data_IF_857110744359
#
_entry.id   IF_857110744359
#
_cell.length_a   1.000
_cell.length_b   1.000
_cell.length_c   1.000
_cell.angle_alpha   90.00
_cell.angle_beta   90.00
_cell.angle_gamma   90.00
#
_symmetry.space_group_name_H-M   'P 1'
#
loop_
_entity.id
_entity.type
_entity.pdbx_description
1 polymer ?
#
# COMPACT_ATOMS: atom_id res chain seq x y z
N UNK A 1 -18.68 17.49 1.73
CA UNK A 1 -17.67 17.77 2.21
C UNK A 1 -17.31 18.78 1.88
N UNK A 2 -16.65 20.18 2.34
CA UNK A 2 -15.96 21.15 2.00
C UNK A 2 -14.64 21.27 0.59
N UNK A 3 -14.58 22.50 0.47
CA UNK A 3 -13.60 22.53 -0.84
C UNK A 3 -12.21 21.42 -0.68
N UNK A 4 -11.82 20.73 -1.66
CA UNK A 4 -10.91 19.84 -1.69
C UNK A 4 -10.97 18.57 -1.03
N UNK A 5 -11.95 18.03 -0.55
CA UNK A 5 -12.00 16.60 0.14
C UNK A 5 -13.00 15.45 -0.51
N UNK A 6 -12.70 14.36 -0.98
CA UNK A 6 -13.72 13.33 -1.46
C UNK A 6 -13.52 12.26 -0.30
N UNK A 7 -14.78 11.37 -0.35
CA UNK A 7 -14.51 10.09 0.22
C UNK A 7 -15.19 8.92 -0.59
N UNK A 8 -14.80 7.94 -0.73
CA UNK A 8 -15.19 7.18 -1.34
C UNK A 8 -15.54 5.95 -0.44
N UNK A 9 -16.01 4.95 -0.47
CA UNK A 9 -16.77 3.41 -0.18
C UNK A 9 -16.81 2.30 -0.68
N UNK A 10 -16.29 1.35 -0.59
CA UNK A 10 -16.10 0.04 -2.08
C UNK A 10 -15.89 -1.30 -1.06
N UNK A 11 -17.19 -1.76 -1.42
CA UNK A 11 -17.49 -3.32 -0.73
C UNK A 11 -17.38 -4.41 -1.94
N UNK A 12 -16.69 -5.01 -1.85
CA UNK A 12 -16.48 -6.22 -3.35
C UNK A 12 -16.32 -7.82 -2.14
N UNK A 13 -16.88 -9.04 -3.03
CA UNK A 13 -17.06 -9.78 -2.89
C UNK A 13 -16.45 -10.61 -3.94
N UNK A 14 -15.42 -11.98 -3.94
CA UNK A 14 -14.42 -12.33 -5.20
C UNK A 14 -14.35 -14.13 -4.59
N UNK A 15 -14.53 -14.96 -5.48
CA UNK A 15 -14.16 -16.18 -5.15
C UNK A 15 -13.83 -16.46 -6.49
N UNK A 16 -12.72 -17.71 -6.24
CA UNK A 16 -12.20 -18.53 -7.14
C UNK A 16 -12.92 -19.88 -7.41
N UNK A 17 -13.30 -20.52 -8.47
CA UNK A 17 -14.16 -21.60 -8.17
C UNK A 17 -12.58 -23.01 -8.08
N UNK A 18 -13.32 -24.03 -7.45
CA UNK A 18 -12.51 -24.95 -7.82
C UNK A 18 -12.01 -25.54 -9.20
N UNK A 19 -10.53 -25.79 -9.63
CA UNK A 19 -10.45 -26.40 -10.51
C UNK A 19 -9.86 -27.82 -10.85
N UNK A 20 -10.39 -28.77 -11.93
CA UNK A 20 -10.30 -30.27 -11.75
C UNK A 20 -8.86 -30.09 -12.48
N UNK A 21 -8.33 -31.29 -12.45
CA UNK A 21 -6.78 -31.65 -12.43
C UNK A 21 -7.28 -31.80 -13.77
N UNK A 22 -5.46 -31.30 -14.43
CA UNK A 22 -5.51 -31.72 -16.46
C UNK A 22 -4.17 -32.21 -16.20
N UNK A 23 -4.07 -32.87 -17.02
CA UNK A 23 -2.34 -33.73 -17.35
C UNK A 23 -1.35 -32.54 -17.21
N UNK A 24 -1.60 -30.96 -17.39
CA UNK A 24 -0.05 -30.43 -16.78
C UNK A 24 -0.76 -29.63 -15.76
N UNK A 25 -1.53 -29.81 -15.27
CA UNK A 25 -1.94 -29.31 -13.53
C UNK A 25 -3.07 -30.16 -12.80
N UNK A 26 -2.27 -29.30 -11.30
CA UNK A 26 -2.86 -30.26 -10.26
C UNK A 26 -4.35 -29.37 -10.06
N UNK A 27 -5.28 -30.67 -9.19
CA UNK A 27 -6.77 -29.92 -9.10
C UNK A 27 -6.57 -28.73 -7.94
N UNK A 28 -6.91 -27.50 -7.74
CA UNK A 28 -6.68 -26.74 -6.86
C UNK A 28 -8.64 -26.29 -6.12
N UNK A 29 -8.08 -26.17 -4.87
CA UNK A 29 -9.68 -26.01 -4.55
C UNK A 29 -10.53 -24.75 -4.03
N UNK A 30 -11.24 -24.35 -4.20
CA UNK A 30 -12.07 -23.56 -4.16
C UNK A 30 -11.73 -22.50 -3.17
N UNK A 31 -11.18 -21.30 -3.19
CA UNK A 31 -10.88 -20.31 -2.28
C UNK A 31 -11.85 -19.43 -1.46
N UNK A 32 -13.36 -19.90 -1.07
CA UNK A 32 -14.29 -19.33 -0.22
C UNK A 32 -14.22 -18.02 -0.91
N UNK A 33 -15.47 -17.30 -0.32
CA UNK A 33 -15.80 -16.06 -0.55
C UNK A 33 -14.35 -15.51 0.37
N UNK A 34 -14.30 -14.29 -0.68
CA UNK A 34 -12.91 -13.50 -0.03
C UNK A 34 -13.75 -11.96 -0.13
N UNK A 35 -14.17 -11.38 1.26
CA UNK A 35 -15.07 -9.94 1.35
C UNK A 35 -14.04 -8.90 1.74
N UNK A 36 -13.97 -7.75 0.69
CA UNK A 36 -13.36 -6.79 1.42
C UNK A 36 -13.92 -5.47 1.03
N UNK A 37 -14.02 -4.56 2.28
CA UNK A 37 -14.17 -3.60 2.37
C UNK A 37 -13.27 -2.36 2.62
N UNK A 38 -13.21 -1.37 1.91
CA UNK A 38 -12.67 -0.24 1.96
C UNK A 38 -12.81 1.04 1.30
N UNK A 39 -12.40 2.56 2.31
CA UNK A 39 -12.96 3.38 2.80
C UNK A 39 -11.18 4.19 1.75
N UNK A 40 -11.95 5.31 0.88
CA UNK A 40 -11.15 6.41 0.72
C UNK A 40 -11.23 7.77 1.19
N UNK A 41 -10.13 8.67 1.42
CA UNK A 41 -10.65 9.91 1.97
C UNK A 41 -8.83 10.51 0.60
N UNK A 42 -9.63 11.09 -0.07
CA UNK A 42 -8.43 12.40 -0.68
C UNK A 42 -9.03 13.96 0.13
N UNK A 43 -7.88 14.49 0.06
CA UNK A 43 -7.93 15.90 0.20
C UNK A 43 -6.90 16.76 -0.81
N UNK A 44 -7.60 17.82 -1.20
CA UNK A 44 -6.75 18.69 -2.33
C UNK A 44 -6.58 19.84 -1.94
N UNK A 45 -5.41 20.63 -2.05
CA UNK A 45 -5.07 21.79 -1.10
C UNK A 45 -5.09 22.17 0.02
N UNK A 46 -4.79 20.91 1.05
CA UNK A 46 -5.00 20.83 2.23
C UNK A 46 -4.10 21.91 3.30
N UNK A 47 -2.48 21.96 2.74
CA UNK A 47 -1.28 22.77 2.78
C UNK A 47 -1.02 23.78 2.03
N UNK A 48 -1.12 23.29 0.27
CA UNK A 48 -0.60 24.20 -0.59
C UNK A 48 -1.53 23.79 -1.76
N UNK A 49 -1.44 25.13 -2.46
CA UNK A 49 -2.47 24.79 -3.67
C UNK A 49 -2.59 23.14 -4.53
N UNK A 50 -1.21 23.00 -4.69
CA UNK A 50 -0.80 21.67 -5.33
C UNK A 50 -0.78 20.16 -4.82
N UNK A 51 -0.76 20.60 -3.44
CA UNK A 51 -0.84 19.09 -2.54
C UNK A 51 -1.82 18.64 -2.60
N UNK A 52 -1.68 16.97 -2.40
CA UNK A 52 -2.66 15.59 -2.75
C UNK A 52 -2.56 15.41 -0.97
N UNK A 53 -3.33 14.54 -0.40
CA UNK A 53 -3.49 13.80 0.41
C UNK A 53 -4.72 12.85 0.35
N UNK A 54 -3.76 11.48 0.53
CA UNK A 54 -4.45 10.42 0.33
C UNK A 54 -4.40 9.16 1.46
N UNK A 55 -5.48 9.03 2.22
CA UNK A 55 -5.74 7.79 3.06
C UNK A 55 -6.18 6.54 2.64
N UNK A 56 -6.14 5.64 2.60
CA UNK A 56 -7.07 4.06 1.96
C UNK A 56 -6.85 3.51 3.82
N UNK A 57 -8.08 3.31 3.96
CA UNK A 57 -8.09 1.53 5.14
C UNK A 57 -9.02 0.61 4.03
N UNK A 58 -8.52 -0.79 4.21
CA UNK A 58 -9.07 -2.01 3.99
C UNK A 58 -9.00 -3.12 4.50
N UNK A 59 -10.30 -3.85 4.91
CA UNK A 59 -10.60 -4.98 5.66
C UNK A 59 -10.84 -5.39 4.73
N UNK A 60 -9.95 -6.82 4.76
CA UNK A 60 -10.03 -8.02 4.19
C UNK A 60 -10.44 -9.33 4.97
N UNK A 61 -11.60 -10.62 4.86
CA UNK A 61 -12.19 -11.21 5.38
C UNK A 61 -11.86 -12.62 4.36
N UNK A 62 -11.27 -13.79 4.63
CA UNK A 62 -11.45 -14.85 3.92
C UNK A 62 -10.91 -16.29 4.57
N UNK A 63 -11.87 -17.28 4.13
CA UNK A 63 -11.84 -18.36 4.71
C UNK A 63 -10.74 -18.50 5.39
N UNK A 64 -9.54 -18.47 5.34
CA UNK A 64 -8.09 -18.79 5.94
C UNK A 64 -7.90 -17.57 6.79
N UNK A 65 -8.01 -16.41 6.43
CA UNK A 65 -7.36 -15.10 7.59
C UNK A 65 -8.15 -14.07 7.09
N UNK A 66 -7.89 -12.85 7.76
CA UNK A 66 -8.49 -11.81 7.92
C UNK A 66 -7.44 -10.50 8.40
N UNK A 67 -7.91 -9.51 7.41
CA UNK A 67 -6.51 -8.52 7.80
C UNK A 67 -6.92 -7.06 7.07
N UNK A 68 -6.41 -5.96 7.96
CA UNK A 68 -6.11 -4.71 7.83
C UNK A 68 -4.95 -4.52 7.01
N UNK A 69 -5.46 -3.19 5.88
CA UNK A 69 -4.04 -2.36 5.00
C UNK A 69 -4.67 -0.83 5.42
N UNK A 70 -3.75 -0.15 6.04
CA UNK A 70 -4.30 1.52 6.02
C UNK A 70 -3.03 2.10 5.36
N UNK A 71 -2.70 2.93 4.38
CA UNK A 71 -1.89 3.39 3.42
C UNK A 71 -2.29 4.90 3.43
N UNK A 72 -1.19 5.74 3.77
CA UNK A 72 -1.42 7.18 3.95
C UNK A 72 -0.13 7.67 2.76
N UNK A 73 -0.48 8.91 1.97
CA UNK A 73 -0.13 8.65 0.61
C UNK A 73 0.46 10.47 0.45
N UNK A 74 0.24 11.12 1.18
CA UNK A 74 0.81 12.97 0.65
C UNK A 74 1.53 13.29 -0.26
N UNK A 75 1.39 13.89 -0.80
CA UNK A 75 2.36 14.44 -2.03
C UNK A 75 1.81 15.92 -1.65
N UNK A 76 3.32 16.81 -1.55
CA UNK A 76 3.61 17.56 -1.29
C UNK A 76 4.75 18.80 -2.35
N UNK A 77 4.20 19.56 -2.98
CA UNK A 77 4.60 20.32 -4.15
C UNK A 77 5.52 21.49 -3.67
N UNK A 78 6.58 21.97 -3.47
CA UNK A 78 7.07 23.29 -2.93
C UNK A 78 8.16 23.50 -4.42
N UNK A 79 7.71 25.25 -4.27
CA UNK A 79 8.42 25.78 -5.25
C UNK A 79 8.58 25.47 -6.54
N UNK A 80 6.87 24.99 -7.09
CA UNK A 80 7.26 24.04 -8.53
C UNK A 80 8.09 23.54 -8.54
N UNK A 81 9.45 23.16 -8.51
CA UNK A 81 10.46 22.28 -8.47
C UNK A 81 10.96 20.74 -7.46
N UNK A 82 10.23 20.42 -6.39
CA UNK A 82 10.53 19.46 -5.75
C UNK A 82 8.84 19.14 -5.10
N UNK A 83 9.11 17.66 -5.34
CA UNK A 83 7.86 16.84 -5.09
C UNK A 83 8.47 15.85 -3.86
N UNK A 84 7.59 16.10 -2.62
CA UNK A 84 7.81 14.87 -1.37
C UNK A 84 6.65 14.06 -1.33
N UNK A 85 6.96 13.17 -1.51
CA UNK A 85 5.79 11.97 -1.24
C UNK A 85 6.57 10.81 0.19
N UNK A 86 5.97 11.35 1.56
CA UNK A 86 5.93 10.52 2.18
C UNK A 86 5.10 9.66 2.17
N UNK A 87 4.83 8.28 2.20
CA UNK A 87 4.17 6.77 1.82
C UNK A 87 4.57 6.00 3.45
N UNK A 88 3.33 5.87 4.21
CA UNK A 88 3.22 5.09 5.37
C UNK A 88 1.92 4.06 4.70
N UNK A 89 2.56 2.70 5.27
CA UNK A 89 1.50 1.30 4.77
C UNK A 89 1.56 0.61 6.01
N UNK A 90 0.51 0.34 6.80
CA UNK A 90 0.46 -0.62 7.74
C UNK A 90 -0.21 -1.73 7.26
N UNK A 91 -0.07 -2.71 7.26
CA UNK A 91 -0.70 -3.74 7.26
C UNK A 91 -0.45 -4.89 8.65
N UNK A 92 -1.81 -5.49 8.95
CA UNK A 92 -1.82 -6.67 9.43
C UNK A 92 -2.87 -7.83 9.72
N UNK A 93 -2.37 -9.14 9.98
CA UNK A 93 -3.37 -9.99 9.10
C UNK A 93 -3.33 -11.25 9.91
N UNK A 94 -4.53 -11.65 10.83
CA UNK A 94 -4.24 -12.63 11.35
C UNK A 94 -5.10 -14.22 10.91
N UNK A 95 -4.43 -15.10 10.78
CA UNK A 95 -5.46 -16.45 10.19
C UNK A 95 -5.64 -17.30 11.17
N UNK A 96 -6.39 -18.80 10.52
CA UNK A 96 -7.43 -19.62 11.48
C UNK A 96 -5.96 -19.87 12.65
N UNK A 97 -5.40 -20.16 11.85
CA UNK A 97 -3.77 -20.85 13.08
C UNK A 97 -3.34 -19.96 13.98
N UNK A 98 -4.07 -18.45 14.01
CA UNK A 98 -3.75 -17.72 15.34
C UNK A 98 -2.09 -16.96 15.14
N UNK A 99 -1.32 -17.17 13.35
CA UNK A 99 -0.26 -16.17 13.48
C UNK A 99 -0.78 -15.40 12.91
N UNK A 100 -0.37 -14.26 13.13
CA UNK A 100 -0.05 -12.93 13.41
C UNK A 100 1.20 -12.17 12.61
N UNK A 101 0.29 -11.60 11.46
CA UNK A 101 1.52 -11.08 10.85
C UNK A 101 1.25 -9.01 10.80
N UNK A 102 2.48 -8.56 10.97
CA UNK A 102 2.18 -7.28 11.30
C UNK A 102 3.35 -6.36 10.18
N UNK A 103 2.99 -5.62 9.64
CA UNK A 103 4.18 -4.91 8.47
C UNK A 103 4.24 -3.42 8.82
N UNK A 104 5.06 -2.91 8.84
CA UNK A 104 5.23 -1.63 8.53
C UNK A 104 6.00 -1.11 7.29
N UNK A 105 5.90 -0.49 6.10
CA UNK A 105 6.67 -0.12 5.50
C UNK A 105 6.34 1.56 5.24
N UNK A 106 6.99 2.24 5.96
CA UNK A 106 7.29 3.85 5.14
C UNK A 106 8.30 4.06 4.67
N UNK A 107 7.76 4.97 3.73
CA UNK A 107 8.74 4.74 2.04
C UNK A 107 8.72 6.27 2.01
N UNK A 108 10.01 7.38 1.75
CA UNK A 108 9.99 8.56 1.31
C UNK A 108 10.66 8.57 0.15
N UNK A 109 9.51 9.26 -0.82
CA UNK A 109 10.04 9.56 -2.30
C UNK A 109 10.35 11.08 -2.32
N UNK A 110 11.34 11.41 -3.05
CA UNK A 110 11.33 12.65 -3.68
C UNK A 110 11.93 12.78 -4.67
N UNK A 111 11.17 13.98 -5.91
CA UNK A 111 12.03 14.44 -6.72
C UNK A 111 12.14 15.90 -7.39
N UNK A 112 13.30 15.74 -7.88
CA UNK A 112 13.60 17.55 -7.78
C UNK A 112 13.68 17.48 -9.37
N UNK A 113 13.19 18.24 -9.75
CA UNK A 113 13.33 19.03 -11.38
C UNK A 113 14.36 20.35 -11.45
N UNK A 114 15.70 20.08 -11.69
CA UNK A 114 16.51 21.07 -12.33
C UNK A 114 16.19 22.08 -12.96
N UNK A 115 15.66 21.54 -14.49
CA UNK A 115 15.23 22.25 -15.36
C UNK A 115 13.99 21.41 -16.04
N UNK A 116 13.83 21.98 -17.15
CA UNK A 116 12.29 21.45 -17.99
C UNK A 116 12.98 20.07 -18.55
N UNK A 117 14.28 19.73 -18.96
CA UNK A 117 14.58 18.60 -18.94
C UNK A 117 15.29 17.63 -18.41
N UNK A 118 15.51 18.33 -17.33
CA UNK A 118 16.35 17.48 -16.03
C UNK A 118 15.25 16.74 -14.63
N UNK A 119 15.48 16.02 -14.60
CA UNK A 119 14.24 15.72 -13.22
C UNK A 119 15.51 14.27 -12.23
N UNK A 120 15.77 14.59 -11.33
CA UNK A 120 16.49 13.48 -10.10
C UNK A 120 15.30 13.45 -9.49
N UNK A 121 15.04 11.86 -9.15
CA UNK A 121 14.83 10.81 -7.97
C UNK A 121 15.43 10.17 -6.68
N UNK A 122 14.73 10.42 -6.01
CA UNK A 122 15.25 9.75 -5.17
C UNK A 122 14.07 9.14 -4.12
N UNK A 123 14.37 7.71 -3.76
CA UNK A 123 13.17 6.94 -2.70
C UNK A 123 14.56 6.41 -1.55
N UNK A 124 13.57 6.14 -0.55
CA UNK A 124 14.31 5.22 0.91
C UNK A 124 13.13 5.03 0.96
N UNK A 125 13.37 2.94 1.55
CA UNK A 125 12.03 2.50 1.51
C UNK A 125 12.37 1.69 2.48
N UNK A 126 11.81 1.44 3.76
CA UNK A 126 11.87 0.67 5.24
C UNK A 126 10.64 -0.24 5.32
N UNK A 127 11.32 -1.56 5.43
CA UNK A 127 10.11 -2.45 5.66
C UNK A 127 10.53 -3.13 6.81
N UNK A 128 9.06 -2.94 7.76
CA UNK A 128 9.60 -4.04 9.90
C UNK A 128 7.94 -5.25 9.26
N UNK A 129 8.56 -6.04 9.45
CA UNK A 129 7.86 -7.11 9.25
C UNK A 129 7.85 -7.54 10.96
N UNK A 130 6.70 -8.27 11.90
CA UNK A 130 6.54 -8.98 12.30
C UNK A 130 6.00 -10.57 12.29
N UNK A 131 6.27 -11.52 12.73
CA UNK A 131 5.54 -12.11 12.76
C UNK A 131 5.73 -13.09 14.24
N UNK A 132 4.19 -13.93 14.54
CA UNK A 132 4.21 -13.94 15.50
C UNK A 132 3.34 -15.35 16.21
N UNK A 133 3.07 -16.17 16.33
CA UNK A 133 2.43 -17.68 16.65
C UNK A 133 2.74 -18.16 17.92
N UNK A 134 2.05 -19.13 18.76
CA UNK A 134 2.75 -19.94 19.73
C UNK A 134 4.00 -20.29 20.02
N UNK A 135 4.70 -20.64 18.60
CA UNK A 135 5.91 -21.30 18.52
C UNK A 135 7.07 -20.61 17.70
N UNK A 136 6.89 -19.30 17.08
CA UNK A 136 7.44 -18.68 16.13
C UNK A 136 7.45 -17.26 16.10
N UNK A 137 8.18 -16.55 16.15
CA UNK A 137 8.57 -15.29 16.70
C UNK A 137 9.59 -14.47 15.79
N UNK A 138 9.21 -14.08 14.51
CA UNK A 138 10.38 -13.78 13.61
C UNK A 138 10.18 -12.38 13.22
N UNK A 139 11.35 -11.40 13.02
CA UNK A 139 11.21 -10.51 12.88
C UNK A 139 11.77 -10.01 10.97
N UNK A 140 11.56 -9.34 10.39
CA UNK A 140 12.23 -8.89 9.39
C UNK A 140 12.40 -7.15 9.17
N UNK A 141 13.44 -7.00 8.51
CA UNK A 141 13.79 -5.72 9.08
C UNK A 141 14.45 -5.44 7.22
N UNK A 142 14.16 -4.77 6.58
CA UNK A 142 14.74 -4.80 4.72
C UNK A 142 14.69 -3.28 4.95
N UNK A 143 15.63 -2.54 4.30
CA UNK A 143 16.04 -0.99 3.87
C UNK A 143 16.21 -1.38 2.25
N UNK A 144 15.71 -0.22 1.28
CA UNK A 144 15.66 -0.04 0.05
C UNK A 144 15.81 1.51 -0.05
N UNK A 145 16.60 1.66 -1.16
CA UNK A 145 17.16 2.86 -1.45
C UNK A 145 17.24 2.89 -3.01
N UNK A 146 16.79 4.02 -3.47
CA UNK A 146 16.89 4.07 -5.21
C UNK A 146 17.33 5.50 -5.29
N UNK A 147 17.94 5.84 -6.15
CA UNK A 147 18.53 7.37 -7.20
C UNK A 147 18.27 7.00 -8.08
N UNK A 148 17.92 8.02 -9.30
CA UNK A 148 17.83 8.02 -10.62
C UNK A 148 17.59 9.64 -10.82
N UNK A 149 18.16 9.52 -12.39
CA UNK A 149 17.77 11.30 -13.00
C UNK A 149 16.86 10.71 -14.32
N UNK A 150 16.92 11.48 -15.02
CA UNK A 150 15.93 11.42 -15.97
C UNK A 150 16.07 12.59 -17.06
N UNK A 151 16.27 12.36 -18.10
CA UNK A 151 16.63 13.56 -19.25
C UNK A 151 15.90 13.28 -20.60
N UNK A 152 14.56 14.70 -20.56
CA UNK A 152 13.43 14.76 -21.73
C UNK A 152 14.12 15.34 -23.20
N UNK A 153 14.27 14.53 -24.06
CA UNK A 153 14.59 15.02 -25.20
C UNK A 153 14.21 16.49 -25.54
#
# INVERSE_FOLDING_TARGET
>A
FGNGWQAGLDYRVSSVSATEATPAFPASPATGDIKTVSAQLIGSGVWGASDVFVVNASYLTAPAYKGWLVALNPRFVFATKWTVEPILRWYRQTDNSGLLLTRWSPTLRASWRWSDKISLDAEASWEIGKSRSLTVHESTNHLFYYIGYRYDF
#
